data_IF_316824578492
#
_entry.id   IF_316824578492
#
_cell.length_a   1.000
_cell.length_b   1.000
_cell.length_c   1.000
_cell.angle_alpha   90.00
_cell.angle_beta   90.00
_cell.angle_gamma   90.00
#
_symmetry.space_group_name_H-M   'P 1'
#
loop_
_entity.id
_entity.type
_entity.pdbx_description
1 polymer ?
#
# COMPACT_ATOMS: atom_id res chain seq x y z
N UNK A 1 18.76 -8.18 -34.74
CA UNK A 1 18.43 -7.83 -33.43
C UNK A 1 18.74 -6.44 -33.13
N UNK A 2 17.57 -5.74 -32.85
CA UNK A 2 16.85 -4.34 -32.51
C UNK A 2 17.59 -4.33 -31.19
N UNK A 3 18.32 -2.76 -30.97
CA UNK A 3 17.92 -2.17 -29.63
C UNK A 3 17.85 -0.49 -29.26
N UNK A 4 17.06 -0.52 -28.11
CA UNK A 4 16.53 1.18 -27.63
C UNK A 4 17.31 1.07 -26.45
N UNK A 5 17.81 2.62 -26.64
CA UNK A 5 18.00 3.33 -25.40
C UNK A 5 17.28 4.30 -25.06
N UNK A 6 16.78 4.46 -23.88
CA UNK A 6 15.82 5.49 -23.25
C UNK A 6 16.67 6.65 -23.30
N UNK A 7 16.07 7.78 -23.77
CA UNK A 7 16.56 9.24 -24.12
C UNK A 7 16.72 9.83 -22.86
N UNK A 8 18.09 11.08 -22.20
CA UNK A 8 17.48 11.80 -21.25
C UNK A 8 17.55 11.22 -19.92
N UNK A 9 18.13 9.56 -19.81
CA UNK A 9 18.45 9.46 -18.60
C UNK A 9 20.19 9.77 -18.64
N UNK A 10 20.26 9.95 -16.80
CA UNK A 10 21.48 10.13 -16.50
C UNK A 10 21.81 10.45 -14.93
N UNK A 11 23.02 10.15 -14.30
CA UNK A 11 22.59 9.66 -12.89
C UNK A 11 24.58 9.61 -12.66
N UNK A 12 24.83 10.39 -11.53
CA UNK A 12 26.35 10.81 -11.20
C UNK A 12 26.27 10.18 -9.54
N UNK A 13 26.07 8.47 -9.33
CA UNK A 13 26.18 8.40 -7.69
C UNK A 13 27.29 9.22 -6.97
N UNK A 14 28.41 9.97 -7.44
CA UNK A 14 28.99 10.44 -6.23
C UNK A 14 28.57 11.78 -5.84
N UNK A 15 27.84 12.23 -7.11
CA UNK A 15 27.34 13.56 -6.56
C UNK A 15 25.55 13.19 -6.12
N UNK A 16 24.99 12.22 -6.16
CA UNK A 16 23.80 12.41 -5.68
C UNK A 16 22.90 12.84 -6.74
N UNK A 17 23.11 13.47 -8.23
CA UNK A 17 23.09 13.95 -9.23
C UNK A 17 22.21 13.32 -10.71
N UNK A 18 20.87 13.87 -11.12
CA UNK A 18 20.87 13.77 -12.43
C UNK A 18 19.79 13.46 -12.41
N UNK A 19 19.12 12.79 -13.63
CA UNK A 19 17.31 12.41 -14.36
C UNK A 19 17.55 10.54 -14.20
N UNK A 20 17.58 10.22 -13.23
CA UNK A 20 17.37 8.63 -13.43
C UNK A 20 15.97 8.08 -13.98
N UNK A 21 15.12 9.11 -14.38
CA UNK A 21 13.51 8.17 -14.16
C UNK A 21 13.37 9.15 -15.46
N UNK A 22 12.81 8.03 -16.73
CA UNK A 22 12.23 8.96 -17.91
C UNK A 22 10.73 9.65 -17.61
N UNK A 23 10.00 8.98 -16.59
CA UNK A 23 8.67 9.23 -16.59
C UNK A 23 8.07 9.24 -14.97
N UNK A 24 7.00 9.55 -14.47
CA UNK A 24 6.52 9.30 -13.09
C UNK A 24 5.25 8.72 -13.33
N UNK A 25 4.58 7.69 -12.77
CA UNK A 25 3.39 7.12 -12.56
C UNK A 25 2.53 8.06 -10.97
N UNK A 26 1.82 8.72 -10.97
CA UNK A 26 1.08 9.24 -9.99
C UNK A 26 -0.17 8.38 -9.59
N UNK A 27 -0.47 8.35 -8.34
CA UNK A 27 -1.86 7.72 -7.99
C UNK A 27 -2.13 8.20 -6.39
N UNK A 28 -3.41 8.20 -6.50
CA UNK A 28 -4.04 8.24 -5.24
C UNK A 28 -4.40 7.34 -5.00
N UNK A 29 -4.69 6.80 -3.40
CA UNK A 29 -6.11 5.79 -3.20
C UNK A 29 -6.88 6.17 -1.47
N UNK A 30 -8.04 5.94 -1.82
CA UNK A 30 -8.72 6.32 -0.25
C UNK A 30 -9.08 4.85 0.40
N UNK A 31 -9.05 4.10 1.75
CA UNK A 31 -9.44 3.07 2.32
C UNK A 31 -10.44 3.11 3.09
N UNK A 32 -11.50 2.36 3.46
CA UNK A 32 -12.25 2.24 4.50
C UNK A 32 -12.12 0.74 4.90
N UNK A 33 -12.12 1.07 6.44
CA UNK A 33 -11.77 -0.76 7.43
C UNK A 33 -12.68 -0.58 8.42
N UNK A 34 -13.05 -1.37 8.60
CA UNK A 34 -13.36 -1.84 10.16
C UNK A 34 -12.50 -2.65 10.73
N UNK A 35 -12.82 -2.50 12.32
CA UNK A 35 -11.62 -3.40 12.96
C UNK A 35 -12.72 -3.57 14.32
N UNK A 36 -12.55 -4.99 14.74
CA UNK A 36 -12.82 -5.65 15.63
C UNK A 36 -11.33 -5.60 17.17
N UNK A 37 -12.19 -4.62 18.60
CA UNK A 37 -11.53 -4.49 18.97
C UNK A 37 -11.24 -5.62 20.00
N UNK A 38 -11.86 -6.71 19.91
CA UNK A 38 -11.59 -7.69 20.83
C UNK A 38 -11.08 -8.77 20.61
N UNK A 39 -10.70 -9.25 18.83
CA UNK A 39 -9.92 -9.63 18.20
C UNK A 39 -8.80 -9.29 17.61
N UNK A 40 -9.13 -8.27 17.24
CA UNK A 40 -7.62 -7.23 15.90
C UNK A 40 -7.86 -7.54 14.98
N UNK A 41 -9.24 -8.62 14.50
CA UNK A 41 -9.55 -8.60 13.27
C UNK A 41 -10.05 -7.40 12.82
N UNK A 42 -9.65 -7.16 11.23
CA UNK A 42 -10.43 -6.55 10.25
C UNK A 42 -11.06 -6.34 8.87
N UNK A 43 -11.46 -5.70 8.65
CA UNK A 43 -11.94 -5.87 7.20
C UNK A 43 -12.05 -4.71 6.23
N UNK A 44 -11.31 -4.95 5.06
CA UNK A 44 -11.53 -3.55 4.11
C UNK A 44 -13.01 -3.19 3.41
N UNK A 45 -13.24 -2.24 3.86
CA UNK A 45 -14.89 -2.38 3.10
C UNK A 45 -14.89 -1.62 1.96
N UNK A 46 -14.19 -0.75 2.11
CA UNK A 46 -13.90 0.04 0.78
C UNK A 46 -12.61 0.48 0.30
N UNK A 47 -12.42 0.43 -1.46
CA UNK A 47 -11.07 0.98 -1.59
C UNK A 47 -11.46 1.74 -3.00
N UNK A 48 -11.03 3.07 -3.26
CA UNK A 48 -10.69 3.84 -4.30
C UNK A 48 -9.81 4.53 -4.86
N UNK A 49 -9.30 4.14 -5.59
CA UNK A 49 -8.44 4.69 -6.76
C UNK A 49 -8.05 5.08 -7.83
N UNK A 50 -7.62 6.31 -8.13
CA UNK A 50 -7.19 6.94 -8.78
C UNK A 50 -5.80 7.13 -9.34
N UNK A 51 -5.60 6.44 -10.69
CA UNK A 51 -3.96 5.90 -11.37
C UNK A 51 -3.54 6.61 -12.35
N UNK A 52 -2.79 6.95 -12.88
CA UNK A 52 -2.07 7.40 -14.10
C UNK A 52 -1.32 6.53 -14.59
N UNK A 53 -1.59 5.89 -15.74
CA UNK A 53 -1.08 4.93 -16.80
C UNK A 53 -0.57 5.50 -17.66
N UNK A 54 -0.83 7.11 -18.32
CA UNK A 54 -0.65 7.63 -19.27
C UNK A 54 -1.72 6.94 -20.62
N UNK A 55 -1.61 7.31 -21.47
CA UNK A 55 -2.30 6.30 -22.33
C UNK A 55 -2.44 5.02 -22.21
N UNK A 56 -3.60 4.62 -21.84
CA UNK A 56 -4.03 2.79 -21.61
C UNK A 56 -4.23 2.66 -23.02
N UNK A 57 -3.36 1.26 -23.49
CA UNK A 57 -3.21 0.05 -24.28
C UNK A 57 -4.21 -0.26 -24.59
N UNK A 58 -4.84 -1.14 -23.14
CA UNK A 58 -5.95 -1.87 -23.12
C UNK A 58 -6.18 -1.37 -21.68
N UNK A 59 -7.24 -0.94 -21.14
CA UNK A 59 -8.06 -0.43 -19.96
C UNK A 59 -8.32 -1.23 -19.23
N UNK A 60 -8.92 -2.64 -19.93
CA UNK A 60 -9.48 -3.89 -18.80
C UNK A 60 -7.98 -4.02 -17.95
N UNK A 61 -6.88 -4.51 -18.68
CA UNK A 61 -5.80 -4.79 -18.39
C UNK A 61 -5.01 -3.72 -17.28
N UNK A 62 -4.93 -2.55 -17.37
CA UNK A 62 -4.28 -1.59 -16.80
C UNK A 62 -5.06 -1.43 -15.67
N UNK A 63 -6.25 -1.58 -15.62
CA UNK A 63 -7.42 -2.08 -14.23
C UNK A 63 -6.92 -2.95 -13.28
N UNK A 64 -6.80 -4.46 -13.76
CA UNK A 64 -6.28 -5.61 -13.57
C UNK A 64 -4.89 -5.18 -12.75
N UNK A 65 -4.05 -5.00 -13.70
CA UNK A 65 -2.93 -4.35 -12.69
C UNK A 65 -3.17 -3.59 -11.57
N UNK A 66 -3.56 -2.65 -11.32
CA UNK A 66 -3.65 -1.71 -10.48
C UNK A 66 -4.24 -1.95 -9.25
N UNK A 67 -5.16 -3.03 -9.66
CA UNK A 67 -5.99 -4.07 -8.67
C UNK A 67 -5.14 -4.86 -7.92
N UNK A 68 -4.52 -5.35 -9.01
CA UNK A 68 -3.39 -6.74 -8.73
C UNK A 68 -2.40 -6.25 -7.63
N UNK A 69 -1.44 -5.28 -8.44
CA UNK A 69 -1.03 -4.36 -7.28
C UNK A 69 -0.81 -3.60 -6.04
N UNK A 70 -2.44 -3.39 -5.88
CA UNK A 70 -3.05 -2.79 -4.60
C UNK A 70 -2.93 -3.57 -3.88
N UNK A 71 -3.59 -5.30 -3.88
CA UNK A 71 -3.77 -6.17 -3.52
C UNK A 71 -2.34 -7.08 -2.59
N UNK A 72 -1.87 -7.02 -3.50
CA UNK A 72 -0.27 -7.35 -2.69
C UNK A 72 0.46 -6.33 -1.80
N UNK A 73 0.20 -5.07 -2.18
CA UNK A 73 0.77 -4.25 -1.37
C UNK A 73 0.10 -4.62 0.33
N UNK A 74 -1.07 -4.82 -0.22
CA UNK A 74 -2.24 -4.96 1.26
C UNK A 74 -1.81 -6.22 1.79
N UNK A 75 -1.52 -7.33 0.67
CA UNK A 75 -1.53 -8.00 1.71
C UNK A 75 0.01 -8.11 2.51
N UNK A 76 1.00 -7.32 1.95
CA UNK A 76 2.36 -6.77 3.01
C UNK A 76 2.54 -6.00 4.01
N UNK A 77 1.44 -5.47 3.67
CA UNK A 77 0.86 -4.29 5.20
C UNK A 77 0.09 -4.93 5.83
N UNK A 78 -0.66 -6.43 5.69
CA UNK A 78 -1.45 -6.86 6.97
C UNK A 78 -1.39 -7.76 7.41
N UNK A 79 -0.75 -9.30 6.14
CA UNK A 79 -1.10 -10.55 6.26
C UNK A 79 0.01 -11.08 6.45
N UNK A 80 0.77 -10.33 5.47
CA UNK A 80 2.75 -11.41 4.95
C UNK A 80 2.88 -11.12 6.01
N UNK A 81 3.62 -12.19 6.60
CA UNK A 81 4.57 -12.36 7.54
C UNK A 81 5.50 -12.68 7.42
N UNK A 82 7.36 -12.67 7.57
CA UNK A 82 8.21 -13.18 7.55
C UNK A 82 8.48 -13.78 8.83
N UNK A 83 8.57 -14.69 9.32
CA UNK A 83 8.97 -15.13 10.46
C UNK A 83 10.27 -15.85 10.57
N UNK A 84 11.36 -15.80 11.80
CA UNK A 84 12.58 -16.29 11.21
C UNK A 84 12.72 -17.48 13.00
N UNK A 85 13.49 -18.18 13.21
CA UNK A 85 13.79 -18.87 13.97
C UNK A 85 15.07 -18.17 14.86
N UNK A 86 15.24 -18.26 16.06
CA UNK A 86 16.35 -18.15 16.42
C UNK A 86 17.53 -18.28 16.09
N UNK A 87 17.84 -19.38 15.11
CA UNK A 87 18.63 -19.77 14.49
C UNK A 87 19.46 -18.62 12.94
N UNK A 88 18.20 -18.33 12.71
CA UNK A 88 18.17 -17.64 11.53
C UNK A 88 17.43 -18.33 10.01
N UNK A 89 16.85 -19.58 10.50
CA UNK A 89 15.87 -19.68 9.33
C UNK A 89 14.42 -19.69 9.26
N UNK A 90 14.76 -19.12 7.74
CA UNK A 90 12.60 -18.52 7.69
C UNK A 90 12.03 -19.45 7.62
N UNK A 91 11.00 -19.29 8.37
CA UNK A 91 9.63 -20.41 8.81
C UNK A 91 8.77 -20.22 8.18
N UNK A 92 8.41 -19.37 7.67
CA UNK A 92 7.45 -18.87 6.55
C UNK A 92 7.62 -18.82 4.90
N UNK A 93 8.17 -20.58 4.59
CA UNK A 93 9.12 -20.53 3.15
C UNK A 93 8.12 -21.33 2.36
N UNK A 94 6.70 -21.72 2.48
CA UNK A 94 5.97 -22.40 1.87
C UNK A 94 4.78 -22.01 1.85
N UNK A 95 3.51 -22.08 1.11
CA UNK A 95 2.58 -21.49 0.58
C UNK A 95 1.49 -22.31 1.77
N UNK A 96 1.75 -22.98 2.57
CA UNK A 96 1.27 -23.41 3.90
C UNK A 96 1.15 -22.63 4.60
N UNK A 97 2.27 -21.71 5.13
CA UNK A 97 2.82 -20.93 6.07
C UNK A 97 3.15 -19.36 6.16
N UNK A 98 2.96 -19.21 4.62
CA UNK A 98 3.00 -17.65 4.19
C UNK A 98 2.39 -17.28 3.77
N UNK A 99 1.24 -16.65 4.55
CA UNK A 99 -0.49 -16.24 4.23
C UNK A 99 0.00 -14.67 3.36
N UNK A 100 -0.59 -14.95 1.77
CA UNK A 100 -1.41 -14.08 1.14
C UNK A 100 -2.86 -13.59 1.14
N UNK A 101 -3.18 -12.55 0.44
CA UNK A 101 -4.54 -12.32 0.72
C UNK A 101 -5.23 -13.28 -0.04
N UNK A 102 -6.44 -13.29 0.34
CA UNK A 102 -7.14 -14.13 -0.41
C UNK A 102 -8.62 -13.08 -1.63
N UNK A 103 -9.13 -13.93 -1.72
CA UNK A 103 -10.31 -13.34 -2.70
C UNK A 103 -11.03 -12.61 -1.84
N UNK A 104 -11.29 -13.32 -0.55
CA UNK A 104 -12.85 -13.12 0.47
C UNK A 104 -12.12 -11.92 1.33
N UNK A 105 -10.65 -10.98 1.50
CA UNK A 105 -10.15 -10.47 1.65
C UNK A 105 -10.13 -8.93 0.97
N UNK A 106 -10.43 -9.12 -0.42
CA UNK A 106 -10.66 -7.96 -1.18
C UNK A 106 -12.19 -7.16 -0.64
N UNK A 107 -12.27 -6.37 -0.94
CA UNK A 107 -13.27 -5.64 -0.46
C UNK A 107 -14.52 -5.26 -2.28
N UNK A 108 -15.78 -6.21 -1.49
CA UNK A 108 -16.91 -5.58 -2.32
C UNK A 108 -17.06 -4.53 -3.30
N UNK A 109 -16.60 -2.46 -2.92
CA UNK A 109 -16.39 -1.99 -3.20
C UNK A 109 -14.87 -1.08 -3.03
N UNK A 110 -14.15 -2.23 -4.32
CA UNK A 110 -13.14 -1.81 -5.22
C UNK A 110 -13.47 -1.08 -6.30
N UNK A 111 -12.83 0.22 -6.47
CA UNK A 111 -13.25 1.27 -7.68
C UNK A 111 -11.75 1.65 -8.43
N UNK A 112 -11.38 1.42 -9.60
CA UNK A 112 -10.15 1.93 -9.95
C UNK A 112 -10.42 2.95 -11.54
N UNK A 113 -10.17 4.22 -10.89
CA UNK A 113 -10.73 5.19 -12.45
C UNK A 113 -8.74 5.49 -12.64
N UNK A 114 -8.73 5.41 -14.04
CA UNK A 114 -7.46 5.90 -14.74
C UNK A 114 -7.97 7.52 -14.70
N UNK A 115 -6.70 8.09 -14.09
CA UNK A 115 -6.26 9.35 -14.59
C UNK A 115 -5.83 10.09 -16.00
N UNK A 116 -6.98 10.26 -16.81
CA UNK A 116 -6.68 10.91 -18.22
C UNK A 116 -5.72 12.08 -18.17
N UNK A 117 -4.60 12.14 -18.03
CA UNK A 117 -3.60 13.82 -18.20
C UNK A 117 -3.90 14.21 -19.72
N UNK A 118 -3.61 15.75 -19.66
CA UNK A 118 -3.63 16.06 -20.86
C UNK A 118 -2.02 15.96 -20.95
N UNK A 119 -1.80 15.32 -22.21
CA UNK A 119 -0.52 15.12 -23.19
C UNK A 119 0.36 16.51 -22.40
N UNK A 120 1.72 16.02 -21.43
CA UNK A 120 2.61 17.20 -20.84
C UNK A 120 3.39 17.06 -22.25
N UNK A 121 3.78 18.59 -22.21
CA UNK A 121 4.45 18.48 -23.45
C UNK A 121 6.04 17.98 -23.28
N UNK A 122 6.92 17.02 -23.81
CA UNK A 122 8.09 16.56 -23.53
C UNK A 122 8.23 15.26 -23.05
N UNK A 123 7.12 14.41 -22.67
CA UNK A 123 7.32 13.05 -22.64
C UNK A 123 6.79 12.12 -23.32
N UNK A 124 8.23 12.16 -24.28
CA UNK A 124 8.09 10.55 -25.26
C UNK A 124 8.04 9.38 -25.06
N UNK A 125 7.13 9.59 -23.81
CA UNK A 125 6.98 7.28 -23.46
C UNK A 125 6.33 6.72 -24.54
N UNK A 126 6.47 5.65 -25.05
CA UNK A 126 6.57 4.57 -26.33
C UNK A 126 4.74 4.51 -26.00
N UNK A 127 3.94 4.86 -27.07
CA UNK A 127 2.67 5.03 -27.46
C UNK A 127 2.07 6.03 -25.80
N UNK A 128 2.43 6.71 -25.98
CA UNK A 128 2.19 7.63 -24.50
C UNK A 128 1.98 6.83 -22.62
N UNK A 129 2.51 5.76 -23.28
CA UNK A 129 1.95 4.51 -22.09
C UNK A 129 2.48 4.91 -20.53
N UNK A 130 2.74 4.47 -19.54
CA UNK A 130 3.21 4.30 -18.63
C UNK A 130 3.28 2.86 -17.71
N UNK A 131 4.53 2.77 -17.20
CA UNK A 131 4.39 1.05 -16.43
C UNK A 131 3.25 1.39 -15.40
N UNK A 132 2.12 0.45 -15.33
CA UNK A 132 1.20 -0.04 -14.30
C UNK A 132 1.47 -0.93 -13.18
N UNK A 133 1.85 -2.31 -13.95
CA UNK A 133 2.26 -3.69 -13.06
C UNK A 133 2.43 -3.15 -11.61
N UNK A 134 3.97 -2.47 -11.19
CA UNK A 134 4.42 -2.27 -9.73
C UNK A 134 3.77 -0.75 -9.41
N UNK A 135 3.77 -0.11 -9.99
CA UNK A 135 3.22 1.55 -9.33
C UNK A 135 2.39 1.47 -8.22
N UNK A 136 1.27 0.46 -9.00
CA UNK A 136 0.14 0.52 -7.84
C UNK A 136 0.51 -0.34 -6.43
N UNK A 137 1.39 -1.21 -5.79
CA UNK A 137 1.44 -1.42 -4.75
C UNK A 137 1.65 -0.68 -3.56
N UNK A 138 2.31 0.74 -4.08
CA UNK A 138 2.26 1.66 -2.87
C UNK A 138 1.21 2.49 -2.37
N UNK A 139 0.33 2.45 -3.37
CA UNK A 139 -1.36 3.05 -3.03
C UNK A 139 -1.75 1.96 -1.89
N UNK A 140 -1.02 0.49 -1.77
CA UNK A 140 -2.14 0.66 -0.25
C UNK A 140 -1.64 0.79 0.92
N UNK A 141 -0.79 1.75 1.05
CA UNK A 141 -0.41 2.27 2.48
C UNK A 141 -1.75 2.66 2.77
N UNK A 142 -2.37 3.32 2.12
CA UNK A 142 -3.90 3.78 2.46
C UNK A 142 -4.89 2.70 3.21
N UNK A 143 -4.68 1.56 3.08
CA UNK A 143 -5.42 0.30 3.92
C UNK A 143 -4.22 0.51 5.12
N UNK A 144 -3.27 0.81 5.22
CA UNK A 144 -2.38 0.58 6.32
C UNK A 144 -2.69 1.94 7.61
N UNK A 145 -2.51 2.79 6.88
CA UNK A 145 -2.87 4.16 7.57
C UNK A 145 -4.95 4.45 8.04
N UNK A 146 -5.86 3.59 7.24
CA UNK A 146 -6.91 3.80 7.41
C UNK A 146 -7.09 2.68 9.07
N UNK A 147 -6.46 1.78 9.21
CA UNK A 147 -6.23 0.64 10.57
C UNK A 147 -6.04 1.61 11.25
N UNK A 148 -4.38 2.54 11.57
CA UNK A 148 -3.59 3.20 12.63
C UNK A 148 -4.60 4.05 12.34
N UNK A 149 -5.68 4.63 11.54
CA UNK A 149 -6.96 5.70 12.23
C UNK A 149 -7.98 5.22 12.77
N UNK A 150 -8.27 4.16 12.58
CA UNK A 150 -9.30 3.33 13.04
C UNK A 150 -8.94 2.37 14.63
N UNK A 151 -7.78 1.93 14.62
CA UNK A 151 -7.40 1.55 16.05
C UNK A 151 -6.74 3.48 17.22
N UNK A 152 -6.61 4.10 16.48
CA UNK A 152 -6.00 5.85 17.18
C UNK A 152 -7.57 5.93 17.84
N UNK A 153 -8.78 5.85 17.16
CA UNK A 153 -10.45 6.44 17.70
C UNK A 153 -10.99 5.21 18.88
N UNK A 154 -9.89 4.00 19.62
CA UNK A 154 -10.03 3.43 20.73
C UNK A 154 -9.52 4.61 21.70
N UNK A 155 -8.76 5.33 21.83
CA UNK A 155 -8.36 6.65 22.59
C UNK A 155 -7.91 7.89 22.00
N UNK A 156 -8.50 8.50 22.93
CA UNK A 156 -8.20 10.29 22.28
C UNK A 156 -6.98 10.90 22.60
N UNK A 157 -6.18 11.36 21.42
CA UNK A 157 -5.17 12.15 21.43
C UNK A 157 -3.24 11.04 21.51
N UNK A 158 -3.30 10.09 21.48
CA UNK A 158 -2.65 9.19 21.83
C UNK A 158 -2.06 8.96 20.19
N UNK A 159 -0.53 9.19 20.02
CA UNK A 159 -0.07 8.11 19.07
C UNK A 159 0.31 7.02 19.06
N UNK A 160 -0.56 6.34 17.70
CA UNK A 160 -0.61 5.06 17.50
C UNK A 160 0.83 4.54 16.76
N UNK A 161 1.10 3.75 17.96
CA UNK A 161 2.28 3.02 17.27
C UNK A 161 2.13 1.63 16.58
N UNK A 162 1.84 1.31 15.39
CA UNK A 162 1.23 0.15 14.24
C UNK A 162 2.17 -0.97 13.93
N UNK A 163 1.92 -1.85 14.07
CA UNK A 163 3.51 -2.59 13.32
C UNK A 163 3.30 -3.28 12.41
N UNK A 164 3.69 -3.46 11.23
CA UNK A 164 4.14 -3.81 9.85
C UNK A 164 4.58 -5.24 9.60
N UNK A 165 3.70 -6.03 9.45
CA UNK A 165 2.67 -5.97 8.64
C UNK A 165 1.43 -5.77 9.86
N UNK A 166 0.14 -5.35 10.32
CA UNK A 166 -0.94 -4.96 10.88
C UNK A 166 -1.94 -6.15 11.04
N UNK A 167 -0.97 -7.32 12.05
CA UNK A 167 -1.75 -8.39 11.60
C UNK A 167 -3.02 -8.29 12.88
N UNK A 168 -3.89 -9.63 12.58
CA UNK A 168 -4.92 -8.90 13.96
C UNK A 168 -4.40 -9.20 15.12
N UNK A 169 -3.18 -9.80 15.43
CA UNK A 169 -2.12 -9.79 16.91
C UNK A 169 -1.71 -8.13 16.84
N UNK A 170 -1.13 -7.63 15.89
CA UNK A 170 -0.69 -6.13 16.06
C UNK A 170 -1.57 -5.04 16.26
N UNK A 171 -2.77 -5.48 15.77
CA UNK A 171 -4.00 -4.46 15.79
C UNK A 171 -4.44 -4.51 16.97
N UNK A 172 -4.57 -5.91 17.85
CA UNK A 172 -4.97 -6.09 19.55
C UNK A 172 -4.12 -5.55 20.55
N UNK A 173 -2.70 -6.16 20.14
CA UNK A 173 -2.04 -5.15 21.07
C UNK A 173 -1.81 -3.76 21.15
N UNK A 174 -1.68 -3.21 20.02
CA UNK A 174 -2.05 -1.85 19.66
C UNK A 174 -3.12 -1.45 20.52
N UNK A 175 -4.42 -2.10 20.04
CA UNK A 175 -5.41 -1.39 20.83
C UNK A 175 -5.28 -1.27 22.05
N UNK A 176 -5.11 -2.76 22.67
CA UNK A 176 -4.89 -3.19 24.30
C UNK A 176 -3.63 -2.25 25.04
N UNK A 177 -2.47 -1.60 24.05
CA UNK A 177 -1.63 -0.62 24.63
C UNK A 177 -2.03 0.85 24.74
N UNK A 178 -3.19 0.93 24.04
CA UNK A 178 -3.30 2.63 24.46
C UNK A 178 -4.84 2.34 25.43
N UNK A 179 -5.62 1.13 25.43
CA UNK A 179 -6.55 0.92 26.61
C UNK A 179 -5.49 1.29 27.94
N UNK A 180 -4.39 0.71 28.21
CA UNK A 180 -3.71 0.60 29.18
C UNK A 180 -3.26 2.08 29.48
N UNK A 181 -2.43 2.65 28.36
CA UNK A 181 -1.98 3.93 29.22
C UNK A 181 -2.38 5.16 29.92
N UNK A 182 -1.83 5.33 30.80
CA UNK A 182 -2.92 6.08 31.88
C UNK A 182 -3.53 7.41 30.64
N UNK A 183 -4.56 7.61 31.11
CA UNK A 183 -5.01 8.77 30.24
C UNK A 183 -4.52 10.34 31.11
N UNK A 184 -4.02 11.14 30.69
CA UNK A 184 -3.28 12.65 31.43
C UNK A 184 -5.05 12.88 31.76
N UNK A 185 -5.01 12.52 33.20
CA UNK A 185 -6.45 12.82 34.10
C UNK A 185 -6.52 14.35 34.40
N UNK A 186 -7.77 14.75 33.74
CA UNK A 186 -7.72 16.16 33.69
C UNK A 186 -7.02 16.67 34.91
N UNK A 187 -6.07 17.86 34.03
CA UNK A 187 -6.18 19.21 34.88
C UNK A 187 -7.09 19.74 34.66
N UNK A 188 -8.22 19.93 35.37
CA UNK A 188 -8.72 20.91 35.21
C UNK A 188 -7.99 22.02 36.56
N UNK A 189 -7.96 23.47 36.36
CA UNK A 189 -7.50 24.16 37.52
C UNK A 189 -8.66 24.60 38.05
#
# INVERSE_FOLDING_TARGET
TGFYRTPGLSWDPANGKGSPFYYFACGAAVSEVEVCAYTGMHRLLRVDILHDVGDSLIESIDRGQIEGGFVQGMGWLTCEELRWSDAGKLLTDAPSTYKIPTVGEVPEAFRVALHRQRKLPGAQVIFGSKAVGEPPLMLALSVREALRAAVAAFAEGTAVALAAPATPEAIFSAIAALRAAPGEANAVP
#
